data_IF_116788831010
#
_entry.id   IF_116788831010
#
_cell.length_a   1.000
_cell.length_b   1.000
_cell.length_c   1.000
_cell.angle_alpha   90.00
_cell.angle_beta   90.00
_cell.angle_gamma   90.00
#
_symmetry.space_group_name_H-M   'P 1'
#
loop_
_entity.id
_entity.type
_entity.pdbx_description
1 polymer ?
#
# COMPACT_ATOMS: atom_id res chain seq x y z
N UNK A 1 -46.05 48.23 15.38
CA UNK A 1 -44.68 49.03 15.34
C UNK A 1 -43.84 48.03 14.36
N UNK A 2 -44.02 48.45 12.96
CA UNK A 2 -43.18 49.81 12.55
C UNK A 2 -41.72 49.42 12.35
N UNK A 3 -41.13 49.18 11.45
CA UNK A 3 -41.71 49.93 9.63
C UNK A 3 -40.20 49.32 9.05
N UNK A 4 -40.08 49.07 7.62
CA UNK A 4 -39.98 49.19 6.31
C UNK A 4 -38.68 49.81 6.23
N UNK A 5 -37.55 49.24 5.20
CA UNK A 5 -37.76 49.82 3.82
C UNK A 5 -36.80 48.34 2.78
N UNK A 6 -36.98 47.79 2.19
CA UNK A 6 -37.13 48.33 0.17
C UNK A 6 -35.70 48.52 -0.60
N UNK A 7 -35.23 48.04 -1.64
CA UNK A 7 -35.50 47.63 -2.38
C UNK A 7 -34.75 46.71 -3.98
N UNK A 8 -35.74 46.64 -4.17
CA UNK A 8 -35.60 46.54 -6.07
C UNK A 8 -34.28 46.44 -6.72
N UNK A 9 -34.07 45.59 -7.92
CA UNK A 9 -35.01 44.81 -8.62
C UNK A 9 -33.63 44.37 -9.58
N UNK A 10 -33.87 42.89 -10.21
CA UNK A 10 -35.06 42.36 -11.41
C UNK A 10 -34.79 43.04 -12.69
N UNK A 11 -34.09 42.45 -13.97
CA UNK A 11 -35.00 41.24 -14.44
C UNK A 11 -34.22 41.39 -16.07
N UNK A 12 -33.56 39.80 -16.02
CA UNK A 12 -33.89 39.02 -17.54
C UNK A 12 -33.86 39.82 -18.83
N UNK A 13 -33.43 38.94 -19.61
CA UNK A 13 -33.92 37.58 -20.20
C UNK A 13 -33.75 37.09 -21.84
N UNK A 14 -33.30 36.36 -22.18
CA UNK A 14 -33.53 36.09 -23.14
C UNK A 14 -32.86 36.36 -24.45
N UNK A 15 -32.59 34.96 -25.78
CA UNK A 15 -32.82 33.81 -25.85
C UNK A 15 -32.48 33.87 -27.42
N UNK A 16 -32.49 32.55 -28.02
CA UNK A 16 -32.06 32.03 -29.35
C UNK A 16 -31.17 32.77 -30.40
N UNK A 17 -31.12 31.21 -31.33
CA UNK A 17 -30.74 31.24 -32.62
C UNK A 17 -30.02 30.76 -33.47
N UNK A 18 -30.00 30.48 -34.42
CA UNK A 18 -29.12 29.61 -35.58
C UNK A 18 -29.32 30.09 -36.57
N UNK A 19 -28.18 29.89 -37.59
CA UNK A 19 -28.32 29.86 -39.16
C UNK A 19 -27.34 30.86 -39.91
N UNK A 20 -26.03 30.11 -40.52
CA UNK A 20 -26.12 30.04 -42.04
C UNK A 20 -25.68 31.37 -42.45
N UNK A 21 -24.86 31.07 -43.87
CA UNK A 21 -24.43 31.73 -45.04
C UNK A 21 -23.53 32.18 -45.32
N UNK A 22 -22.54 32.61 -46.22
CA UNK A 22 -21.64 33.33 -46.46
C UNK A 22 -21.92 33.92 -47.76
N UNK A 23 -21.55 35.01 -48.65
CA UNK A 23 -21.14 34.03 -50.35
C UNK A 23 -20.25 35.49 -49.83
N UNK A 24 -19.33 34.86 -51.58
CA UNK A 24 -17.92 35.18 -52.39
C UNK A 24 -17.71 36.44 -52.67
N UNK A 25 -16.44 36.57 -53.25
CA UNK A 25 -16.22 38.12 -53.83
C UNK A 25 -15.22 39.09 -53.67
N UNK A 26 -14.08 38.84 -54.39
CA UNK A 26 -13.06 39.66 -54.62
C UNK A 26 -13.06 41.05 -55.38
N UNK A 27 -12.30 41.73 -56.32
CA UNK A 27 -10.48 42.08 -55.72
C UNK A 27 -10.38 43.46 -55.82
N UNK A 28 -9.01 43.65 -55.88
CA UNK A 28 -8.58 44.94 -56.42
C UNK A 28 -7.13 45.65 -55.79
N UNK A 29 -6.06 45.93 -55.82
CA UNK A 29 -4.94 46.34 -56.15
C UNK A 29 -4.73 48.33 -55.20
N UNK A 30 -3.74 48.75 -54.89
CA UNK A 30 -2.88 49.27 -55.36
C UNK A 30 -2.03 50.24 -54.42
N UNK A 31 -1.04 50.21 -54.14
CA UNK A 31 0.68 50.95 -54.26
C UNK A 31 0.62 52.19 -53.47
N UNK A 32 1.84 51.93 -52.17
CA UNK A 32 2.78 53.04 -52.30
C UNK A 32 4.11 52.83 -51.43
N UNK A 33 4.85 52.59 -52.01
CA UNK A 33 5.92 53.22 -50.83
C UNK A 33 6.88 54.56 -50.43
N UNK A 34 7.10 54.49 -49.30
CA UNK A 34 8.04 55.47 -48.36
C UNK A 34 8.67 55.37 -47.20
N UNK A 35 10.12 55.89 -47.67
CA UNK A 35 11.34 55.25 -46.48
C UNK A 35 11.85 56.20 -45.49
N UNK A 36 12.27 55.41 -44.25
CA UNK A 36 12.26 56.37 -43.15
C UNK A 36 13.57 57.22 -42.92
N UNK A 37 14.59 58.04 -42.64
CA UNK A 37 16.40 58.89 -42.55
C UNK A 37 16.45 57.93 -41.31
N UNK A 38 17.51 57.67 -41.58
CA UNK A 38 18.70 57.81 -40.90
C UNK A 38 18.88 58.66 -39.44
N UNK A 39 19.29 58.46 -38.59
CA UNK A 39 19.48 59.52 -37.36
C UNK A 39 20.97 59.12 -36.84
N UNK A 40 22.02 59.41 -36.83
CA UNK A 40 23.51 58.83 -36.41
C UNK A 40 23.17 58.67 -34.68
N UNK A 41 23.74 57.92 -34.15
CA UNK A 41 23.79 57.68 -32.29
C UNK A 41 25.08 58.19 -31.50
N UNK A 42 24.55 59.40 -30.82
CA UNK A 42 25.81 59.81 -30.28
C UNK A 42 26.91 58.95 -29.32
N UNK A 43 27.83 59.29 -28.97
CA UNK A 43 29.25 58.46 -28.86
C UNK A 43 29.32 58.34 -26.91
N UNK A 44 28.24 59.19 -26.45
CA UNK A 44 27.73 58.95 -24.88
C UNK A 44 27.55 57.79 -24.83
N UNK A 45 26.39 57.02 -25.37
CA UNK A 45 25.47 55.98 -24.97
C UNK A 45 26.44 54.40 -25.42
N UNK A 46 27.68 54.71 -26.14
CA UNK A 46 28.33 53.78 -26.88
C UNK A 46 29.65 53.06 -25.12
N UNK A 47 29.53 53.94 -24.38
CA UNK A 47 30.49 53.45 -23.27
C UNK A 47 30.02 52.74 -21.74
N UNK A 48 28.49 52.98 -21.98
CA UNK A 48 27.85 52.67 -20.73
C UNK A 48 27.55 50.88 -21.64
N UNK A 49 27.12 51.16 -22.90
CA UNK A 49 26.93 49.47 -23.89
C UNK A 49 27.79 48.80 -23.79
N UNK A 50 29.33 49.30 -23.65
CA UNK A 50 30.04 48.83 -24.18
C UNK A 50 30.59 48.17 -22.17
N UNK A 51 30.40 49.22 -21.20
CA UNK A 51 30.43 48.13 -19.92
C UNK A 51 29.49 47.42 -19.63
N UNK A 52 28.30 47.38 -20.14
CA UNK A 52 27.39 46.45 -20.06
C UNK A 52 27.28 44.90 -20.31
N UNK A 53 28.24 45.02 -21.84
CA UNK A 53 28.82 43.77 -22.63
C UNK A 53 30.14 43.04 -21.73
N UNK A 54 31.04 43.89 -21.65
CA UNK A 54 31.86 43.33 -20.51
C UNK A 54 31.31 42.68 -19.27
N UNK A 55 31.05 43.41 -18.93
CA UNK A 55 30.30 42.65 -17.49
C UNK A 55 29.19 41.51 -17.47
N UNK A 56 28.65 41.61 -18.66
CA UNK A 56 27.67 40.66 -19.19
C UNK A 56 28.57 39.52 -19.54
N UNK A 57 30.02 39.65 -20.36
CA UNK A 57 30.65 38.59 -20.88
C UNK A 57 31.68 37.64 -19.87
N UNK A 58 31.97 38.67 -18.47
CA UNK A 58 32.56 38.25 -17.57
C UNK A 58 31.99 37.39 -16.61
N UNK A 59 30.27 37.87 -16.77
CA UNK A 59 29.72 36.82 -15.51
C UNK A 59 29.24 35.66 -16.85
N UNK A 60 29.05 35.75 -18.01
CA UNK A 60 29.03 34.42 -18.62
C UNK A 60 30.24 33.75 -18.73
N UNK A 61 31.55 34.19 -19.05
CA UNK A 61 32.45 33.19 -18.62
C UNK A 61 32.61 32.79 -17.03
N UNK A 62 32.40 33.09 -15.64
CA UNK A 62 32.72 33.33 -14.73
C UNK A 62 31.45 31.68 -14.25
N UNK A 63 30.23 31.80 -15.22
CA UNK A 63 29.17 30.71 -15.31
C UNK A 63 30.08 29.86 -15.81
N UNK A 64 30.65 29.61 -17.08
CA UNK A 64 31.23 29.01 -17.81
C UNK A 64 32.05 28.01 -16.79
N UNK A 65 32.91 28.84 -16.53
CA UNK A 65 34.16 28.34 -15.45
C UNK A 65 33.80 27.63 -14.54
N UNK A 66 32.60 28.10 -13.86
CA UNK A 66 31.69 27.21 -12.54
C UNK A 66 31.18 26.48 -13.33
N UNK A 67 30.50 25.83 -14.11
CA UNK A 67 30.16 25.16 -14.79
C UNK A 67 30.86 23.76 -15.00
N UNK A 68 31.95 24.13 -15.84
CA UNK A 68 33.45 23.40 -16.10
C UNK A 68 33.99 22.83 -14.79
N UNK A 69 34.23 23.64 -13.78
CA UNK A 69 34.91 23.27 -12.49
C UNK A 69 33.53 22.37 -11.84
N UNK A 70 32.70 22.40 -11.89
CA UNK A 70 31.48 21.88 -11.20
C UNK A 70 31.83 20.11 -11.92
N UNK A 71 31.75 20.03 -13.45
CA UNK A 71 31.78 19.01 -13.97
C UNK A 71 32.93 18.65 -14.14
N UNK A 72 34.25 18.84 -14.21
CA UNK A 72 35.23 18.26 -13.52
C UNK A 72 35.34 17.57 -12.16
N UNK A 73 34.83 19.15 -11.16
CA UNK A 73 35.20 18.46 -9.86
C UNK A 73 33.85 17.46 -9.44
N UNK A 74 32.76 17.11 -10.04
CA UNK A 74 32.25 15.95 -10.14
C UNK A 74 32.79 14.81 -10.70
N UNK A 75 32.97 15.18 -11.82
CA UNK A 75 34.09 13.65 -13.29
C UNK A 75 35.19 13.13 -12.12
N UNK A 76 35.31 14.17 -11.26
CA UNK A 76 36.76 13.45 -10.87
C UNK A 76 36.35 13.02 -9.31
N UNK A 77 35.15 13.14 -9.15
CA UNK A 77 34.85 13.11 -7.54
C UNK A 77 33.63 11.73 -7.41
N UNK A 78 33.35 11.33 -8.59
CA UNK A 78 32.47 10.18 -8.54
C UNK A 78 33.39 8.87 -8.71
N UNK A 79 34.14 8.98 -7.58
CA UNK A 79 34.71 7.66 -7.27
C UNK A 79 34.71 7.39 -5.58
N UNK A 80 34.33 8.42 -5.04
CA UNK A 80 33.73 7.61 -3.71
C UNK A 80 32.54 8.73 -3.00
N UNK A 81 31.19 8.67 -3.66
CA UNK A 81 30.00 9.09 -2.94
C UNK A 81 29.09 7.50 -3.56
N UNK A 82 29.45 6.34 -3.95
CA UNK A 82 28.41 5.57 -3.98
C UNK A 82 28.22 4.71 -2.17
N UNK A 83 29.05 5.40 -1.48
CA UNK A 83 28.54 4.71 0.14
C UNK A 83 27.71 5.34 1.15
N UNK A 84 27.16 6.34 0.80
CA UNK A 84 26.36 7.46 1.55
C UNK A 84 24.96 7.29 1.44
N UNK A 85 24.28 7.16 0.52
CA UNK A 85 23.16 6.31 0.54
C UNK A 85 22.38 5.12 0.46
N UNK A 86 22.97 4.59 1.34
CA UNK A 86 22.73 2.81 2.11
C UNK A 86 22.58 3.07 3.46
N UNK A 87 22.62 4.40 3.81
CA UNK A 87 22.73 4.54 5.30
C UNK A 87 20.76 4.36 6.30
N UNK A 88 19.77 4.29 5.45
CA UNK A 88 18.27 3.40 6.14
C UNK A 88 18.41 1.92 6.07
N UNK A 89 19.33 1.03 5.76
CA UNK A 89 19.43 -0.46 5.78
C UNK A 89 20.49 -0.86 6.90
N UNK A 90 21.15 0.01 7.91
CA UNK A 90 21.63 -0.57 9.02
C UNK A 90 21.46 -0.61 10.07
N UNK A 91 20.08 -0.07 10.47
CA UNK A 91 19.41 -0.60 11.53
C UNK A 91 18.01 -0.92 11.27
N UNK A 92 17.79 -1.78 10.14
CA UNK A 92 17.08 -2.08 10.22
C UNK A 92 17.65 -3.72 10.50
N UNK A 93 17.35 -4.06 11.51
CA UNK A 93 17.73 -5.48 11.96
C UNK A 93 17.13 -6.46 11.19
N UNK A 94 16.97 -6.75 9.77
CA UNK A 94 16.20 -7.65 9.42
C UNK A 94 16.34 -9.07 10.14
N UNK A 95 15.29 -9.35 10.99
CA UNK A 95 15.58 -10.23 11.76
C UNK A 95 14.99 -11.41 10.74
N UNK A 96 16.06 -12.04 9.95
CA UNK A 96 16.53 -13.64 9.24
C UNK A 96 15.96 -14.36 10.50
N UNK A 97 15.27 -14.98 9.72
CA UNK A 97 14.38 -16.07 10.67
C UNK A 97 15.57 -16.93 11.20
N UNK A 98 16.01 -17.02 12.56
CA UNK A 98 16.98 -17.83 12.93
C UNK A 98 16.58 -19.41 12.50
N UNK A 99 17.91 -19.71 12.22
CA UNK A 99 17.60 -21.69 11.47
C UNK A 99 16.87 -22.15 12.36
N UNK A 100 15.99 -22.56 11.82
CA UNK A 100 14.72 -23.58 12.51
C UNK A 100 16.06 -24.46 13.33
N UNK A 101 15.91 -24.83 15.06
CA UNK A 101 16.33 -25.57 15.68
C UNK A 101 16.40 -26.86 14.98
N UNK A 102 17.57 -27.79 14.98
CA UNK A 102 17.64 -29.28 14.30
C UNK A 102 16.97 -29.97 14.86
N UNK A 103 15.96 -30.81 14.62
CA UNK A 103 15.06 -31.64 15.16
C UNK A 103 16.13 -32.65 16.36
N UNK A 104 16.62 -32.65 17.45
CA UNK A 104 16.93 -33.51 18.64
C UNK A 104 16.56 -34.78 18.91
N UNK A 105 14.88 -34.75 18.97
CA UNK A 105 14.02 -35.59 19.59
C UNK A 105 13.69 -36.63 18.17
N UNK A 106 13.88 -38.28 19.24
CA UNK A 106 13.32 -39.38 18.31
C UNK A 106 12.02 -39.43 18.39
N UNK A 107 10.94 -38.33 18.62
CA UNK A 107 10.21 -38.49 18.56
C UNK A 107 9.23 -38.03 17.51
N UNK A 108 8.42 -38.57 16.61
CA UNK A 108 7.41 -38.55 15.51
C UNK A 108 6.95 -37.11 15.39
N UNK A 109 6.59 -37.10 14.02
CA UNK A 109 5.65 -35.78 14.11
C UNK A 109 4.02 -36.61 13.88
N UNK A 110 3.01 -36.09 14.31
CA UNK A 110 1.42 -36.45 14.75
C UNK A 110 1.13 -36.43 13.34
N UNK A 111 0.71 -37.52 12.63
CA UNK A 111 0.03 -37.99 10.93
C UNK A 111 -1.30 -37.58 11.19
N UNK A 112 -2.16 -37.92 10.24
CA UNK A 112 -3.40 -37.01 10.09
C UNK A 112 -4.61 -38.44 10.73
N UNK A 113 -3.68 -39.10 11.45
CA UNK A 113 -4.92 -40.19 11.95
C UNK A 113 -4.78 -39.48 13.48
N UNK A 114 -3.52 -39.39 13.74
CA UNK A 114 -2.99 -38.85 15.43
C UNK A 114 -3.87 -37.93 15.89
N UNK A 115 -4.59 -36.84 15.19
CA UNK A 115 -5.07 -35.73 15.52
C UNK A 115 -6.42 -35.62 14.92
N UNK A 116 -7.46 -35.01 15.87
CA UNK A 116 -8.63 -34.15 15.42
C UNK A 116 -8.36 -32.89 15.99
N UNK A 117 -8.99 -31.92 14.87
CA UNK A 117 -9.83 -30.35 14.87
C UNK A 117 -10.92 -30.14 15.81
N UNK A 118 -11.06 -29.43 16.60
CA UNK A 118 -12.63 -28.66 17.14
C UNK A 118 -12.26 -27.09 17.03
N UNK A 119 -13.67 -26.31 16.48
CA UNK A 119 -13.71 -24.93 16.21
C UNK A 119 -15.03 -24.95 16.95
N UNK A 120 -14.77 -23.97 17.77
CA UNK A 120 -16.16 -23.33 17.83
C UNK A 120 -15.87 -21.85 18.34
N UNK A 121 -17.75 -20.90 18.03
CA UNK A 121 -17.17 -19.88 18.15
C UNK A 121 -17.85 -18.71 18.91
N UNK A 122 -17.36 -18.03 19.73
CA UNK A 122 -17.79 -17.27 20.78
C UNK A 122 -19.21 -16.66 20.64
N UNK A 123 -19.69 -16.18 19.41
CA UNK A 123 -20.95 -15.92 19.15
C UNK A 123 -21.25 -16.48 17.78
N UNK A 124 -22.77 -16.28 17.00
CA UNK A 124 -22.88 -16.77 16.11
C UNK A 124 -23.19 -15.19 15.00
N UNK A 125 -22.47 -14.30 15.61
CA UNK A 125 -23.17 -12.83 15.27
C UNK A 125 -22.37 -11.88 15.83
N UNK A 126 -21.20 -11.35 15.00
CA UNK A 126 -20.50 -10.20 15.41
C UNK A 126 -20.51 -8.82 14.73
N UNK A 127 -20.11 -7.28 14.67
CA UNK A 127 -20.93 -6.56 14.01
C UNK A 127 -19.79 -6.25 12.90
N UNK A 128 -19.53 -5.58 11.91
CA UNK A 128 -18.45 -4.85 11.35
C UNK A 128 -17.42 -4.09 11.51
N UNK A 129 -16.28 -4.06 11.62
CA UNK A 129 -15.67 -4.20 12.68
C UNK A 129 -15.37 -4.28 14.18
N UNK A 130 -16.22 -5.19 14.35
CA UNK A 130 -15.83 -6.01 15.56
C UNK A 130 -15.20 -6.82 15.60
N UNK A 131 -15.36 -8.23 16.95
CA UNK A 131 -14.51 -9.03 17.00
C UNK A 131 -14.69 -10.26 17.71
N UNK A 132 -14.62 -11.37 16.97
CA UNK A 132 -15.03 -12.59 17.30
C UNK A 132 -13.89 -13.51 17.74
N UNK A 133 -14.21 -13.63 18.90
CA UNK A 133 -13.49 -15.15 19.79
C UNK A 133 -13.62 -16.47 18.93
N UNK A 134 -12.48 -17.16 18.61
CA UNK A 134 -12.99 -18.30 18.44
C UNK A 134 -12.21 -19.66 19.36
N UNK A 135 -12.43 -20.54 19.73
CA UNK A 135 -12.10 -21.65 20.36
C UNK A 135 -11.40 -22.87 19.52
N UNK A 136 -10.25 -22.76 19.45
CA UNK A 136 -9.88 -23.89 18.70
C UNK A 136 -8.80 -24.73 19.43
N UNK A 137 -9.15 -26.01 19.56
CA UNK A 137 -8.69 -27.46 19.84
C UNK A 137 -8.25 -28.50 19.02
N UNK A 138 -6.85 -28.97 19.46
CA UNK A 138 -5.83 -29.48 18.97
C UNK A 138 -6.56 -30.96 19.78
N UNK A 139 -7.06 -32.15 19.48
CA UNK A 139 -7.13 -33.54 20.08
C UNK A 139 -6.22 -34.69 19.72
N UNK A 140 -5.48 -35.18 20.50
CA UNK A 140 -5.00 -36.18 20.56
C UNK A 140 -5.24 -37.90 20.28
N UNK A 141 -5.62 -38.08 19.30
CA UNK A 141 -6.56 -39.55 18.99
C UNK A 141 -5.48 -41.00 19.16
N UNK A 142 -4.40 -40.70 18.80
CA UNK A 142 -3.29 -41.51 18.13
C UNK A 142 -3.00 -42.60 19.49
N UNK A 143 -2.30 -43.85 19.04
CA UNK A 143 -2.08 -44.42 20.42
C UNK A 143 -0.19 -44.04 21.09
N UNK A 144 0.21 -43.80 19.97
CA UNK A 144 1.78 -43.30 20.30
C UNK A 144 1.98 -41.95 20.13
N UNK A 145 2.80 -41.27 21.25
CA UNK A 145 3.16 -40.18 21.14
C UNK A 145 3.55 -39.08 19.85
N UNK A 146 3.30 -38.12 19.95
CA UNK A 146 4.10 -37.18 18.59
C UNK A 146 4.18 -35.78 18.95
N UNK A 147 4.41 -34.66 18.15
CA UNK A 147 4.83 -33.45 17.79
C UNK A 147 3.82 -33.27 17.03
N UNK A 148 3.45 -32.24 17.59
CA UNK A 148 2.43 -31.09 16.14
C UNK A 148 2.55 -29.97 16.30
N UNK A 149 2.86 -29.21 15.72
CA UNK A 149 2.80 -27.16 15.75
C UNK A 149 1.36 -26.93 16.14
N UNK A 150 1.16 -26.49 17.59
CA UNK A 150 0.07 -25.27 17.39
C UNK A 150 -0.32 -24.20 17.87
N UNK A 151 1.19 -23.59 17.10
CA UNK A 151 1.16 -22.06 17.19
C UNK A 151 -0.06 -21.80 15.76
N UNK A 152 -0.32 -20.42 15.21
CA UNK A 152 -1.44 -20.05 14.88
C UNK A 152 -0.74 -20.39 13.29
N UNK A 153 0.53 -20.53 12.89
CA UNK A 153 1.55 -20.86 11.75
C UNK A 153 0.84 -22.46 11.51
N UNK A 154 0.87 -23.19 12.50
CA UNK A 154 0.91 -24.98 12.11
C UNK A 154 -0.21 -25.31 12.37
N UNK A 155 -1.12 -24.27 13.13
CA UNK A 155 -2.99 -24.80 13.19
C UNK A 155 -3.42 -23.44 12.35
N UNK A 156 -4.14 -23.76 11.40
CA UNK A 156 -4.37 -22.73 10.77
C UNK A 156 -6.02 -21.95 10.71
N UNK A 157 -6.78 -21.19 11.19
CA UNK A 157 -7.76 -20.64 11.22
C UNK A 157 -7.80 -20.20 9.77
N UNK A 158 -9.04 -20.81 8.84
CA UNK A 158 -9.32 -19.86 7.70
C UNK A 158 -10.75 -19.88 7.68
N UNK A 159 -11.16 -18.40 7.19
CA UNK A 159 -12.71 -17.77 6.70
C UNK A 159 -12.59 -17.29 5.59
N UNK A 160 -13.92 -18.12 5.23
CA UNK A 160 -14.53 -17.92 3.68
C UNK A 160 -15.88 -17.12 3.84
N UNK A 161 -15.99 -16.72 2.65
CA UNK A 161 -17.59 -16.08 2.21
C UNK A 161 -17.58 -16.51 0.71
N UNK A 162 -18.53 -17.62 1.14
CA UNK A 162 -19.11 -18.31 -0.43
C UNK A 162 -17.82 -19.20 -0.94
N UNK A 163 -16.76 -19.15 -1.94
CA UNK A 163 -15.72 -19.55 -2.35
C UNK A 163 -15.12 -18.78 -2.13
N UNK A 164 -14.73 -17.68 -1.78
CA UNK A 164 -13.50 -16.93 -1.38
C UNK A 164 -13.06 -16.68 -0.09
N UNK A 165 -11.70 -17.08 0.09
CA UNK A 165 -11.04 -16.75 1.07
C UNK A 165 -10.57 -15.46 1.39
N UNK A 166 -11.47 -14.95 2.72
CA UNK A 166 -11.10 -13.22 2.92
C UNK A 166 -10.05 -13.45 4.28
N UNK A 167 -9.83 -13.91 5.38
CA UNK A 167 -8.95 -14.24 5.99
C UNK A 167 -8.60 -15.72 6.08
N UNK A 168 -6.77 -15.72 6.57
CA UNK A 168 -6.00 -16.77 7.00
C UNK A 168 -5.28 -16.53 8.37
N UNK A 169 -5.68 -17.18 9.65
CA UNK A 169 -4.08 -16.86 10.66
C UNK A 169 -2.82 -17.10 10.30
N UNK A 170 -2.01 -17.33 9.26
CA UNK A 170 -0.93 -18.07 8.90
C UNK A 170 -0.17 -16.90 7.69
N UNK A 171 -0.44 -15.87 7.92
CA UNK A 171 -0.07 -15.09 6.85
C UNK A 171 0.82 -14.33 7.71
N UNK A 172 0.52 -14.21 8.99
CA UNK A 172 1.80 -13.43 9.90
C UNK A 172 2.70 -14.42 10.59
N UNK A 173 3.85 -14.78 10.56
CA UNK A 173 4.53 -15.43 11.24
C UNK A 173 4.61 -15.61 12.67
N UNK A 174 3.92 -16.91 12.89
CA UNK A 174 4.08 -17.07 14.69
C UNK A 174 5.00 -17.95 14.72
N UNK A 175 5.91 -17.63 16.32
CA UNK A 175 7.10 -18.54 16.60
C UNK A 175 6.07 -19.86 16.69
N UNK A 176 7.07 -21.05 16.24
CA UNK A 176 6.41 -22.35 15.98
C UNK A 176 6.20 -22.62 17.29
N UNK A 177 5.42 -23.66 17.97
CA UNK A 177 5.06 -24.13 19.57
C UNK A 177 4.72 -25.47 19.29
N UNK A 178 5.87 -26.12 19.45
CA UNK A 178 5.46 -27.58 18.91
C UNK A 178 5.45 -28.02 20.62
N UNK A 179 4.58 -29.12 20.29
CA UNK A 179 3.31 -30.05 21.02
C UNK A 179 3.81 -31.44 21.15
N UNK A 180 4.23 -31.88 22.01
CA UNK A 180 4.24 -33.25 22.55
C UNK A 180 2.88 -33.69 23.40
N UNK A 181 1.87 -34.81 22.24
CA UNK A 181 1.13 -34.94 22.61
C UNK A 181 1.14 -36.70 22.87
N UNK A 182 -0.05 -36.92 23.83
CA UNK A 182 -0.27 -38.24 24.37
C UNK A 182 -1.82 -38.32 24.30
N UNK A 183 -1.76 -39.38 23.83
CA UNK A 183 -3.26 -40.38 23.83
C UNK A 183 -4.27 -39.26 24.92
N UNK A 184 -5.63 -38.59 23.98
CA UNK A 184 -6.50 -37.81 25.03
C UNK A 184 -6.30 -36.50 25.63
N UNK A 185 -4.61 -36.40 25.16
CA UNK A 185 -4.01 -34.61 25.26
C UNK A 185 -4.79 -33.49 24.72
N UNK A 186 -5.34 -32.67 24.99
CA UNK A 186 -5.60 -31.40 24.44
C UNK A 186 -5.22 -29.69 24.36
N UNK A 187 -5.07 -29.36 23.17
CA UNK A 187 -4.50 -27.80 23.13
C UNK A 187 -5.45 -26.91 22.59
N UNK A 188 -6.11 -26.37 23.91
CA UNK A 188 -6.99 -25.48 23.42
C UNK A 188 -6.46 -24.06 23.76
N UNK A 189 -6.98 -22.93 22.28
CA UNK A 189 -6.93 -21.81 22.20
C UNK A 189 -7.53 -21.03 21.78
N UNK A 190 -7.73 -19.89 21.83
CA UNK A 190 -8.68 -18.94 21.80
C UNK A 190 -7.73 -17.82 20.55
N UNK A 191 -8.53 -17.61 19.24
CA UNK A 191 -8.12 -16.78 18.40
C UNK A 191 -9.04 -16.03 17.74
N UNK A 192 -8.50 -15.03 18.53
CA UNK A 192 -9.37 -13.76 18.27
C UNK A 192 -9.13 -12.85 16.56
N UNK A 193 -10.26 -13.35 15.84
CA UNK A 193 -10.55 -12.63 14.22
C UNK A 193 -11.31 -11.11 14.51
N UNK A 194 -10.46 -9.87 14.19
CA UNK A 194 -11.36 -8.33 14.19
C UNK A 194 -12.37 -7.81 12.93
N UNK A 195 -12.68 -8.92 12.47
CA UNK A 195 -13.40 -8.64 11.37
C UNK A 195 -12.77 -8.27 10.05
N UNK A 196 -11.03 -8.40 9.86
CA UNK A 196 -10.06 -8.00 9.11
C UNK A 196 -10.24 -9.30 7.54
N UNK A 197 -10.05 -8.71 6.72
CA UNK A 197 -9.52 -9.63 5.26
C UNK A 197 -7.81 -9.21 5.40
N UNK A 198 -7.35 -10.22 5.10
CA UNK A 198 -5.75 -10.87 5.03
C UNK A 198 -5.82 -11.45 3.80
N UNK A 199 -6.36 -12.13 3.27
CA UNK A 199 -5.66 -13.45 2.73
C UNK A 199 -5.00 -12.99 1.18
N UNK A 200 -5.88 -11.45 0.57
CA UNK A 200 -4.88 -10.81 -0.38
C UNK A 200 -3.59 -10.29 0.02
N UNK A 201 -3.22 -10.56 1.30
CA UNK A 201 -2.30 -9.89 1.43
C UNK A 201 -0.62 -11.18 0.87
N UNK A 202 0.30 -10.22 0.55
CA UNK A 202 1.32 -11.17 0.33
C UNK A 202 2.65 -11.10 0.98
N UNK A 203 2.26 -10.23 2.60
CA UNK A 203 3.37 -10.16 3.86
C UNK A 203 2.24 -9.74 4.80
N UNK A 204 2.77 -9.93 5.71
CA UNK A 204 2.42 -9.54 6.66
C UNK A 204 2.85 -7.90 7.23
N UNK A 205 1.64 -7.56 7.08
CA UNK A 205 1.43 -5.93 7.93
C UNK A 205 0.63 -5.60 9.15
N UNK A 206 0.39 -4.39 9.55
CA UNK A 206 -0.56 -3.97 10.64
C UNK A 206 -1.92 -3.68 10.54
N UNK A 207 -2.09 -4.83 11.21
CA UNK A 207 -3.66 -5.35 11.29
C UNK A 207 -4.69 -4.14 11.28
N UNK A 208 -4.23 -3.11 11.71
CA UNK A 208 -5.04 -1.90 11.69
C UNK A 208 -5.34 -1.28 9.96
N UNK A 209 -3.90 -1.65 9.39
CA UNK A 209 -4.27 -1.30 7.90
C UNK A 209 -5.11 -2.21 7.03
N UNK A 210 -5.86 -3.26 7.69
CA UNK A 210 -6.39 -4.15 6.61
C UNK A 210 -7.79 -4.19 6.50
N UNK A 211 -7.62 -4.23 5.28
CA UNK A 211 -9.60 -4.24 4.82
C UNK A 211 -10.54 -4.81 5.99
N UNK A 212 -11.56 -3.96 6.01
CA UNK A 212 -12.82 -4.72 7.05
C UNK A 212 -13.49 -5.45 5.93
N UNK A 213 -14.43 -6.68 6.68
CA UNK A 213 -15.38 -7.77 5.77
C UNK A 213 -16.25 -6.86 5.61
N UNK A 214 -17.18 -7.07 4.59
CA UNK A 214 -18.80 -6.89 4.13
C UNK A 214 -19.38 -7.40 5.03
N UNK A 215 -20.69 -7.00 5.30
CA UNK A 215 -21.89 -7.90 6.50
C UNK A 215 -22.03 -9.03 4.74
N UNK A 216 -22.51 -10.06 5.64
CA UNK A 216 -22.66 -11.17 5.16
C UNK A 216 -22.58 -12.63 6.10
N UNK A 217 -22.95 -14.06 5.05
CA UNK A 217 -22.45 -15.00 6.09
C UNK A 217 -21.16 -15.67 5.76
N UNK A 218 -19.96 -15.74 6.90
CA UNK A 218 -19.01 -16.28 6.65
C UNK A 218 -18.75 -17.98 7.59
N UNK A 219 -17.97 -18.94 7.41
CA UNK A 219 -17.67 -20.22 7.40
C UNK A 219 -15.89 -20.12 7.91
N UNK A 220 -15.89 -20.32 9.16
CA UNK A 220 -14.79 -20.53 9.65
C UNK A 220 -14.35 -21.78 10.00
N UNK A 221 -12.74 -22.64 9.73
CA UNK A 221 -12.56 -24.08 9.74
C UNK A 221 -11.02 -23.94 9.94
N UNK A 222 -10.68 -25.02 10.98
CA UNK A 222 -9.46 -25.29 11.04
C UNK A 222 -8.46 -26.51 10.39
N UNK A 223 -7.39 -26.26 10.31
CA UNK A 223 -6.76 -27.13 9.43
C UNK A 223 -5.48 -27.26 10.11
N UNK A 224 -4.78 -27.97 9.90
CA UNK A 224 -3.40 -28.35 9.81
C UNK A 224 -1.99 -28.17 9.37
N UNK A 225 -1.02 -27.06 9.04
CA UNK A 225 -0.20 -26.75 7.86
C UNK A 225 0.06 -27.96 7.63
N UNK A 226 1.02 -29.15 8.14
CA UNK A 226 1.27 -29.84 7.94
C UNK A 226 0.92 -31.53 7.42
N UNK A 227 -0.66 -31.30 7.84
CA UNK A 227 -1.66 -31.97 7.70
C UNK A 227 -2.31 -31.68 6.88
N UNK A 228 -2.94 -30.82 5.54
CA UNK A 228 -4.34 -29.89 5.42
C UNK A 228 -5.76 -30.80 5.32
N UNK A 229 -5.65 -31.64 5.25
CA UNK A 229 -6.49 -32.96 5.06
C UNK A 229 -7.31 -32.78 6.37
N UNK A 230 -6.53 -32.84 7.95
CA UNK A 230 -6.94 -32.60 8.81
C UNK A 230 -7.43 -31.21 9.03
N UNK A 231 -9.26 -31.41 9.47
CA UNK A 231 -10.01 -30.48 9.36
C UNK A 231 -10.86 -30.14 10.37
N UNK A 232 -11.48 -29.06 11.19
CA UNK A 232 -12.20 -29.20 11.92
C UNK A 232 -13.88 -28.94 11.08
N UNK A 233 -14.69 -29.48 11.83
CA UNK A 233 -16.09 -28.82 11.75
C UNK A 233 -16.14 -27.49 11.15
N UNK A 234 -17.07 -27.09 9.92
CA UNK A 234 -17.05 -25.70 10.04
C UNK A 234 -17.85 -25.11 10.51
N UNK A 235 -17.83 -23.75 11.19
CA UNK A 235 -18.62 -23.25 11.88
C UNK A 235 -18.98 -21.59 11.18
N UNK A 236 -20.54 -22.26 11.10
CA UNK A 236 -21.04 -20.66 10.19
C UNK A 236 -21.53 -19.54 11.25
N UNK A 237 -21.19 -18.35 10.66
CA UNK A 237 -21.62 -17.04 11.51
C UNK A 237 -22.03 -15.90 10.47
N UNK A 238 -22.45 -14.92 10.90
CA UNK A 238 -23.02 -13.33 10.37
C UNK A 238 -21.90 -12.53 11.07
N UNK A 239 -21.88 -11.62 10.17
CA UNK A 239 -20.90 -10.60 10.26
C UNK A 239 -22.44 -9.16 9.73
N UNK A 240 -22.65 -8.23 10.53
CA UNK A 240 -24.07 -7.25 10.33
C UNK A 240 -23.68 -5.68 10.72
#
# INVERSE_FOLDING_TARGET
>A
MAVQRNTSGARTARGAGAGANGPSGGPARNDRSGKPRKRKISKKQQAIYRRRRIVAGTVLLLIIALIVFCVYSLGRGIGAVNTMIHHDEVYAISRDATPAPKKVSNVKDCSASDVTLQLSAASQSVPVGGSLDFTATIVHEGSGNCLVDGSDSGRMLTITSGQETIYKSDVCPADSRLLLMAKGDKDVQKVTWNTNANATLTECTDESGWAKVNAGTYVAQLSLKDHPKVKSDPVTFTVG
#
